data_IF_870161649632
#
_entry.id   IF_870161649632
#
_cell.length_a   1.000
_cell.length_b   1.000
_cell.length_c   1.000
_cell.angle_alpha   90.00
_cell.angle_beta   90.00
_cell.angle_gamma   90.00
#
_symmetry.space_group_name_H-M   'P 1'
#
loop_
_entity.id
_entity.type
_entity.pdbx_description
1 polymer ?
#
# COMPACT_ATOMS: atom_id res chain seq x y z
N UNK A 1 -16.71 15.54 -15.41
CA UNK A 1 -16.37 15.66 -13.92
C UNK A 1 -17.48 15.81 -12.64
N UNK A 2 -17.83 15.24 -12.09
CA UNK A 2 -19.03 15.67 -11.09
C UNK A 2 -18.56 16.41 -10.08
N UNK A 3 -19.38 17.51 -9.90
CA UNK A 3 -19.25 18.71 -8.86
C UNK A 3 -18.87 18.32 -7.73
N UNK A 4 -18.36 18.61 -6.99
CA UNK A 4 -18.02 18.56 -5.46
C UNK A 4 -19.49 18.46 -4.75
N UNK A 5 -20.41 19.15 -4.51
CA UNK A 5 -21.62 19.18 -3.95
C UNK A 5 -22.48 18.20 -4.71
N UNK A 6 -22.30 17.64 -5.68
CA UNK A 6 -23.12 16.51 -6.53
C UNK A 6 -22.59 14.78 -5.92
N UNK A 7 -21.53 14.99 -5.62
CA UNK A 7 -20.78 13.58 -4.70
C UNK A 7 -21.32 13.42 -3.48
N UNK A 8 -21.32 14.93 -2.89
CA UNK A 8 -21.95 14.61 -1.69
C UNK A 8 -23.50 14.96 -1.39
N UNK A 9 -24.05 15.26 -2.36
CA UNK A 9 -25.49 14.84 -2.01
C UNK A 9 -25.79 13.46 -2.73
N UNK A 10 -24.96 12.50 -3.59
CA UNK A 10 -25.63 11.41 -4.06
C UNK A 10 -24.84 10.36 -2.62
N UNK A 11 -23.62 11.11 -1.74
CA UNK A 11 -23.44 9.95 -1.29
C UNK A 11 -24.48 10.05 0.72
N UNK A 12 -24.69 11.25 0.76
CA UNK A 12 -26.07 11.62 1.37
C UNK A 12 -27.07 10.34 1.83
N UNK A 13 -27.18 9.64 0.51
CA UNK A 13 -28.35 8.69 -0.10
C UNK A 13 -27.82 7.25 0.16
N UNK A 14 -26.69 6.85 0.59
CA UNK A 14 -25.90 5.74 1.48
C UNK A 14 -25.79 5.87 2.83
N UNK A 15 -25.50 4.54 2.97
CA UNK A 15 -25.36 4.23 4.97
C UNK A 15 -23.99 4.00 4.38
N UNK A 16 -23.28 4.87 5.88
CA UNK A 16 -22.27 4.56 6.13
C UNK A 16 -21.33 3.61 7.33
N UNK A 17 -22.76 2.68 7.62
CA UNK A 17 -22.11 1.50 8.64
C UNK A 17 -21.65 0.28 7.56
N UNK A 18 -22.16 -0.38 6.49
CA UNK A 18 -21.42 -1.52 5.79
C UNK A 18 -20.13 -1.07 5.49
N UNK A 19 -19.59 -1.86 5.79
CA UNK A 19 -17.80 -1.48 5.73
C UNK A 19 -17.88 -1.81 4.35
N UNK A 20 -17.89 -2.91 3.70
CA UNK A 20 -17.79 -2.68 2.04
C UNK A 20 -17.95 -1.87 1.39
N UNK A 21 -19.32 -1.05 1.64
CA UNK A 21 -19.78 -0.07 1.13
C UNK A 21 -18.96 1.48 1.13
N UNK A 22 -18.88 1.78 2.76
CA UNK A 22 -17.94 2.53 2.81
C UNK A 22 -16.29 2.68 2.28
N UNK A 23 -15.68 1.05 2.22
CA UNK A 23 -14.49 1.70 1.87
C UNK A 23 -14.82 1.81 0.25
N UNK A 24 -15.49 1.24 -0.60
CA UNK A 24 -15.87 1.53 -1.92
C UNK A 24 -16.37 2.72 -2.20
N UNK A 25 -17.11 3.59 -1.75
CA UNK A 25 -17.19 4.91 -1.53
C UNK A 25 -16.10 5.62 -1.43
N UNK A 26 -15.52 5.18 -0.16
CA UNK A 26 -13.90 6.30 -0.16
C UNK A 26 -12.99 5.81 -1.63
N UNK A 27 -12.99 4.92 -1.94
CA UNK A 27 -12.34 4.49 -3.21
C UNK A 27 -12.85 5.22 -4.29
N UNK A 28 -13.92 5.57 -4.73
CA UNK A 28 -14.52 6.17 -5.39
C UNK A 28 -14.46 7.59 -5.17
N UNK A 29 -14.16 8.38 -4.21
CA UNK A 29 -14.62 9.81 -4.08
C UNK A 29 -12.93 9.73 -4.27
N UNK A 30 -12.32 9.07 -3.51
CA UNK A 30 -10.45 9.06 -3.81
C UNK A 30 -9.78 9.10 -5.34
N UNK A 31 -10.77 8.30 -6.45
CA UNK A 31 -10.28 8.17 -7.77
C UNK A 31 -10.36 9.57 -8.49
N UNK A 32 -11.62 10.12 -8.44
CA UNK A 32 -12.29 11.50 -9.00
C UNK A 32 -11.70 12.50 -8.41
N UNK A 33 -11.77 12.76 -6.92
CA UNK A 33 -11.30 14.49 -6.75
C UNK A 33 -9.81 14.27 -5.89
N UNK A 34 -9.52 12.70 -6.03
CA UNK A 34 -7.69 12.47 -5.14
C UNK A 34 -8.21 13.17 -3.20
N UNK A 35 -6.85 13.47 -2.95
CA UNK A 35 -6.57 13.81 -1.86
C UNK A 35 -7.82 15.03 -1.05
N UNK A 36 -7.99 15.77 -2.28
CA UNK A 36 -9.15 16.80 -1.59
C UNK A 36 -10.76 16.02 -0.94
N UNK A 37 -10.69 14.68 -1.64
CA UNK A 37 -11.93 13.83 -1.52
C UNK A 37 -12.63 13.71 0.22
N UNK A 38 -11.01 13.73 0.61
CA UNK A 38 -11.00 13.02 2.14
C UNK A 38 -11.93 13.74 3.46
N UNK A 39 -12.43 14.84 2.96
CA UNK A 39 -13.15 16.01 3.86
C UNK A 39 -14.78 15.38 3.49
N UNK A 40 -14.69 15.37 2.42
CA UNK A 40 -16.36 15.04 1.77
C UNK A 40 -16.28 13.52 1.73
N UNK A 41 -15.83 12.53 2.00
CA UNK A 41 -15.82 11.12 2.43
C UNK A 41 -15.93 10.91 3.84
N UNK A 42 -15.18 11.59 4.79
CA UNK A 42 -14.85 11.50 6.01
C UNK A 42 -16.37 12.55 6.87
N UNK A 43 -17.20 13.53 6.69
CA UNK A 43 -18.16 13.94 6.97
C UNK A 43 -19.48 12.93 6.85
N UNK A 44 -19.39 12.29 5.76
CA UNK A 44 -19.96 11.33 5.39
C UNK A 44 -19.23 10.12 6.47
N UNK A 45 -18.77 9.24 6.38
CA UNK A 45 -18.55 8.80 7.28
C UNK A 45 -18.74 8.70 8.74
N UNK A 46 -18.77 9.79 8.88
CA UNK A 46 -18.96 10.25 10.45
C UNK A 46 -20.66 9.84 10.92
N UNK A 47 -21.58 10.03 10.07
CA UNK A 47 -23.18 9.35 9.80
C UNK A 47 -23.07 8.47 10.64
N UNK A 48 -22.23 6.85 10.05
CA UNK A 48 -22.04 5.50 10.53
C UNK A 48 -21.79 5.46 12.41
N UNK A 49 -22.74 4.36 12.78
CA UNK A 49 -22.50 4.31 13.86
C UNK A 49 -21.26 3.70 14.85
N UNK A 50 -20.07 3.33 14.09
CA UNK A 50 -18.90 2.62 14.44
C UNK A 50 -17.70 3.81 14.00
N UNK A 51 -18.24 4.77 13.66
CA UNK A 51 -17.41 5.52 13.33
C UNK A 51 -15.78 6.15 14.15
N UNK A 52 -14.72 6.10 13.48
CA UNK A 52 -13.27 6.52 14.14
C UNK A 52 -12.51 7.27 13.64
N UNK A 53 -12.41 8.44 13.65
CA UNK A 53 -11.55 9.26 13.37
C UNK A 53 -10.02 9.17 12.95
N UNK A 54 -9.26 8.06 13.44
CA UNK A 54 -8.15 7.58 13.38
C UNK A 54 -8.14 6.41 12.38
N UNK A 55 -9.16 5.50 12.71
CA UNK A 55 -9.31 4.47 11.56
C UNK A 55 -9.51 5.16 10.19
N UNK A 56 -10.71 6.07 10.10
CA UNK A 56 -11.14 6.71 8.54
C UNK A 56 -9.49 7.40 8.02
N UNK A 57 -8.87 7.84 9.04
CA UNK A 57 -7.80 8.61 8.20
C UNK A 57 -6.37 7.14 7.97
N UNK A 58 -6.51 6.41 8.04
CA UNK A 58 -6.11 4.83 8.59
C UNK A 58 -6.19 4.24 7.23
N UNK A 59 -7.32 4.14 6.52
CA UNK A 59 -8.68 3.72 5.57
C UNK A 59 -7.92 4.14 4.55
N UNK A 60 -8.35 5.89 4.80
CA UNK A 60 -8.27 6.16 3.28
C UNK A 60 -6.56 6.70 2.90
N UNK A 61 -5.53 6.21 3.80
CA UNK A 61 -4.17 6.53 3.22
C UNK A 61 -3.84 4.60 2.55
N UNK A 62 -5.01 3.90 2.76
CA UNK A 62 -4.68 2.63 2.56
C UNK A 62 -5.13 2.62 0.93
N UNK A 63 -6.70 3.24 0.97
CA UNK A 63 -7.33 3.53 -0.62
C UNK A 63 -6.71 3.42 -1.80
N UNK A 64 -6.46 2.83 -2.95
CA UNK A 64 -5.93 2.90 -3.82
C UNK A 64 -7.09 3.65 -4.94
N UNK A 65 -6.57 4.14 -6.11
CA UNK A 65 -7.62 4.91 -6.78
C UNK A 65 -7.00 3.59 -7.96
N UNK A 66 -8.15 3.87 -9.09
CA UNK A 66 -8.06 3.21 -10.23
C UNK A 66 -8.74 1.59 -10.19
N UNK A 67 -9.90 1.66 -9.36
CA UNK A 67 -10.19 0.38 -8.91
C UNK A 67 -12.24 0.61 -9.14
N UNK A 68 -12.08 1.26 -8.22
CA UNK A 68 -13.19 1.55 -8.24
C UNK A 68 -13.92 3.09 -8.65
N UNK A 69 -14.63 3.58 -9.51
CA UNK A 69 -14.93 4.65 -10.24
C UNK A 69 -15.95 5.32 -9.58
N UNK A 70 -16.15 6.86 -9.71
CA UNK A 70 -17.12 7.58 -9.29
C UNK A 70 -18.73 6.80 -9.66
N UNK A 71 -18.62 6.45 -10.77
CA UNK A 71 -20.28 6.03 -11.34
C UNK A 71 -20.67 4.96 -10.28
N UNK A 72 -19.67 4.24 -9.45
CA UNK A 72 -20.42 2.99 -8.91
C UNK A 72 -21.14 3.82 -7.54
N UNK A 73 -20.67 4.98 -6.65
CA UNK A 73 -21.11 6.03 -6.10
C UNK A 73 -22.52 6.08 -6.56
N UNK A 74 -22.82 6.54 -8.12
CA UNK A 74 -23.67 7.40 -8.06
C UNK A 74 -24.95 6.24 -8.57
N UNK A 75 -24.61 4.81 -8.89
CA UNK A 75 -25.56 3.85 -9.11
C UNK A 75 -25.80 3.57 -7.36
N UNK A 76 -25.14 3.12 -6.64
CA UNK A 76 -25.59 3.16 -5.15
C UNK A 76 -26.42 3.97 -4.63
N UNK A 77 -26.07 5.37 -4.99
CA UNK A 77 -27.36 6.58 -4.86
C UNK A 77 -28.22 6.38 -5.07
N UNK A 78 -28.50 6.34 -6.47
CA UNK A 78 -29.67 5.85 -7.38
C UNK A 78 -30.31 4.96 -6.77
N UNK A 79 -29.93 3.98 -6.34
CA UNK A 79 -30.69 2.95 -5.49
C UNK A 79 -31.47 2.61 -4.29
N UNK A 80 -30.80 4.10 -3.75
CA UNK A 80 -31.63 4.28 -2.74
C UNK A 80 -32.16 5.87 -2.88
N UNK A 81 -32.30 6.06 -4.21
CA UNK A 81 -33.41 6.69 -4.26
C UNK A 81 -32.71 8.42 -4.47
N UNK A 82 -31.96 8.70 -5.05
CA UNK A 82 -31.26 9.76 -5.34
C UNK A 82 -31.45 9.69 -6.46
N UNK A 83 -31.80 11.43 -6.69
CA UNK A 83 -32.25 11.65 -8.36
C UNK A 83 -31.45 12.77 -8.48
N UNK A 84 -30.19 12.82 -9.67
CA UNK A 84 -29.63 13.92 -9.99
C UNK A 84 -30.52 15.06 -10.13
N UNK A 85 -30.46 16.38 -10.38
CA UNK A 85 -30.70 17.79 -10.71
C UNK A 85 -30.51 17.92 -11.84
N UNK A 86 -29.49 17.47 -12.41
CA UNK A 86 -28.95 17.51 -13.79
C UNK A 86 -29.28 15.89 -14.37
N UNK A 87 -29.35 16.03 -15.35
CA UNK A 87 -29.35 14.72 -16.46
C UNK A 87 -28.04 13.93 -16.41
N UNK A 88 -27.91 12.62 -15.59
CA UNK A 88 -26.04 12.33 -15.65
C UNK A 88 -25.84 12.25 -17.36
N UNK A 89 -24.95 12.83 -17.73
CA UNK A 89 -24.22 12.12 -19.22
C UNK A 89 -23.68 11.28 -19.02
N UNK A 90 -23.55 9.52 -18.91
CA UNK A 90 -22.80 8.66 -19.37
C UNK A 90 -21.74 8.95 -19.88
N UNK A 91 -20.26 9.14 -19.06
CA UNK A 91 -19.00 8.91 -20.04
C UNK A 91 -19.27 8.02 -21.36
N UNK A 92 -18.53 8.47 -22.36
CA UNK A 92 -18.68 7.97 -23.66
C UNK A 92 -18.10 7.12 -23.76
N UNK A 93 -17.93 5.61 -24.57
CA UNK A 93 -17.01 4.34 -24.34
C UNK A 93 -15.61 4.70 -24.93
N UNK A 94 -15.37 5.90 -25.33
CA UNK A 94 -13.94 6.23 -25.29
C UNK A 94 -13.73 7.12 -24.60
N UNK A 95 -14.27 7.61 -24.04
CA UNK A 95 -13.78 7.88 -22.64
C UNK A 95 -13.43 7.07 -21.72
N UNK A 96 -14.13 6.13 -21.22
CA UNK A 96 -13.88 4.97 -20.66
C UNK A 96 -13.33 4.39 -20.95
N UNK A 97 -12.46 3.70 -22.03
CA UNK A 97 -11.61 3.05 -22.46
C UNK A 97 -10.28 3.89 -22.14
N UNK A 98 -9.97 5.19 -22.43
CA UNK A 98 -9.06 5.72 -22.02
C UNK A 98 -8.52 6.18 -20.65
N UNK A 99 -9.51 6.51 -19.69
CA UNK A 99 -9.46 6.42 -17.91
C UNK A 99 -8.95 4.71 -17.70
N UNK A 100 -9.71 3.82 -18.84
CA UNK A 100 -8.84 2.30 -17.95
C UNK A 100 -7.61 1.87 -18.77
N UNK A 101 -7.50 2.55 -19.71
CA UNK A 101 -5.88 2.72 -20.41
C UNK A 101 -4.54 3.13 -19.39
N UNK A 102 -5.43 4.78 -19.34
CA UNK A 102 -4.47 5.76 -18.03
C UNK A 102 -4.36 4.99 -16.91
N UNK A 103 -5.37 4.37 -16.14
CA UNK A 103 -5.08 3.05 -15.01
C UNK A 103 -4.25 2.07 -15.17
N UNK A 104 -4.15 1.14 -16.24
CA UNK A 104 -3.69 0.34 -16.38
C UNK A 104 -2.07 0.56 -16.68
N UNK A 105 -2.00 1.90 -17.43
CA UNK A 105 -0.62 1.89 -17.96
C UNK A 105 0.25 2.61 -16.59
N UNK A 106 -0.58 3.22 -15.56
CA UNK A 106 0.40 3.78 -14.15
C UNK A 106 0.22 2.36 -13.33
N UNK A 107 -0.48 1.20 -13.36
CA UNK A 107 -0.47 0.23 -12.73
C UNK A 107 0.68 -0.57 -13.43
N UNK A 108 0.68 -0.86 -14.50
CA UNK A 108 1.88 -1.19 -15.32
C UNK A 108 3.50 -0.38 -14.96
N UNK A 109 3.11 0.71 -14.63
CA UNK A 109 4.91 1.38 -14.39
C UNK A 109 5.01 1.52 -13.03
N UNK A 110 4.10 1.16 -12.06
CA UNK A 110 4.36 0.91 -10.76
C UNK A 110 4.56 -0.27 -10.40
N UNK A 111 4.26 -1.52 -11.26
CA UNK A 111 4.88 -3.31 -11.07
C UNK A 111 6.16 -2.67 -11.80
N UNK A 112 6.52 -2.20 -12.88
CA UNK A 112 7.54 -2.39 -13.01
C UNK A 112 8.84 -1.30 -12.24
N UNK A 113 8.55 -0.21 -12.05
CA UNK A 113 9.11 0.42 -10.72
C UNK A 113 9.61 -0.35 -9.16
N UNK A 114 8.11 -1.33 -8.91
CA UNK A 114 8.82 -2.07 -7.77
C UNK A 114 9.86 -3.08 -8.73
N UNK A 115 9.85 -3.97 -9.39
CA UNK A 115 10.34 -4.99 -10.07
C UNK A 115 11.84 -4.76 -10.46
N UNK A 116 12.18 -3.10 -10.91
CA UNK A 116 13.31 -2.89 -10.87
C UNK A 116 13.69 -2.39 -9.58
N UNK A 117 13.70 -1.70 -8.55
CA UNK A 117 13.67 -1.65 -7.69
C UNK A 117 14.26 -3.27 -6.31
N UNK A 118 13.17 -3.87 -6.92
CA UNK A 118 13.65 -5.32 -6.30
C UNK A 118 15.15 -6.73 -7.00
N UNK A 119 15.51 -5.65 -8.38
CA UNK A 119 16.50 -6.14 -8.66
C UNK A 119 17.51 -5.34 -8.22
N UNK A 120 17.69 -4.41 -8.15
CA UNK A 120 18.49 -3.43 -7.78
C UNK A 120 19.15 -3.90 -6.43
N UNK A 121 18.22 -4.03 -5.55
CA UNK A 121 18.36 -4.51 -4.26
C UNK A 121 18.85 -6.21 -4.67
N UNK A 122 18.89 -7.05 -5.29
CA UNK A 122 18.96 -8.39 -5.37
C UNK A 122 20.17 -8.63 -5.88
N UNK A 123 20.65 -7.96 -6.97
CA UNK A 123 22.38 -7.77 -7.19
C UNK A 123 22.96 -7.54 -5.79
N UNK A 124 22.67 -6.03 -5.37
CA UNK A 124 23.91 -5.83 -3.76
C UNK A 124 23.63 -6.89 -3.22
N UNK A 125 22.51 -7.47 -2.92
CA UNK A 125 22.40 -8.30 -1.47
C UNK A 125 23.32 -9.59 -2.30
N UNK A 126 23.05 -9.94 -3.04
CA UNK A 126 23.60 -11.26 -3.55
C UNK A 126 25.47 -11.15 -3.72
N UNK A 127 25.89 -9.71 -4.13
CA UNK A 127 27.06 -9.45 -4.02
C UNK A 127 27.94 -9.41 -2.01
N UNK A 128 27.26 -8.83 -1.18
CA UNK A 128 27.42 -8.94 -0.24
C UNK A 128 26.95 -9.87 0.76
N UNK A 129 26.34 -11.32 0.12
CA UNK A 129 26.20 -12.02 0.57
C UNK A 129 27.26 -13.26 0.09
N UNK A 130 28.20 -13.20 -1.09
CA UNK A 130 28.96 -14.01 -2.29
C UNK A 130 30.14 -13.22 -1.18
N UNK A 131 30.06 -12.35 -0.94
CA UNK A 131 31.91 -11.78 -0.33
C UNK A 131 31.67 -12.02 1.63
N UNK A 132 30.27 -12.01 1.93
CA UNK A 132 30.45 -12.71 3.31
C UNK A 132 31.37 -13.67 3.71
N UNK A 133 31.63 -14.57 5.13
CA UNK A 133 32.11 -15.19 5.52
C UNK A 133 30.81 -16.30 6.26
N UNK A 134 30.85 -17.32 6.65
CA UNK A 134 29.79 -17.62 7.79
C UNK A 134 30.52 -16.78 9.13
N UNK A 135 29.11 -17.11 9.68
CA UNK A 135 29.59 -16.43 10.69
C UNK A 135 29.74 -17.29 11.70
N UNK A 136 30.61 -16.63 13.33
CA UNK A 136 31.04 -17.50 14.17
C UNK A 136 30.46 -17.19 15.89
N UNK A 137 30.77 -18.21 16.40
CA UNK A 137 30.00 -17.72 17.64
C UNK A 137 31.00 -16.69 18.34
N UNK A 138 32.20 -16.57 18.10
CA UNK A 138 32.95 -15.52 18.65
C UNK A 138 32.66 -14.22 18.11
N UNK A 139 31.13 -13.66 17.40
CA UNK A 139 31.13 -12.66 16.81
C UNK A 139 30.54 -11.42 18.25
N UNK A 140 31.01 -10.38 18.28
CA UNK A 140 30.67 -9.45 19.11
C UNK A 140 29.27 -9.17 19.58
N UNK A 141 28.37 -9.46 18.55
CA UNK A 141 27.04 -9.15 18.50
C UNK A 141 26.25 -10.43 19.35
N UNK A 142 26.87 -11.83 18.91
CA UNK A 142 26.31 -12.87 19.61
C UNK A 142 27.02 -12.78 20.47
N UNK A 143 28.37 -12.90 21.26
CA UNK A 143 28.43 -12.54 22.61
C UNK A 143 27.62 -11.83 23.46
N UNK A 144 27.67 -10.53 23.14
CA UNK A 144 26.25 -9.57 24.04
C UNK A 144 25.39 -9.98 24.31
N UNK A 145 24.59 -10.95 22.96
CA UNK A 145 23.74 -11.08 23.16
C UNK A 145 23.45 -12.63 24.05
N UNK A 146 24.31 -13.72 24.04
CA UNK A 146 24.32 -14.91 25.08
C UNK A 146 24.01 -15.60 24.04
N UNK A 147 23.94 -15.40 22.77
CA UNK A 147 24.31 -16.55 21.80
C UNK A 147 24.78 -17.52 21.51
N UNK A 148 24.32 -18.93 21.92
CA UNK A 148 25.87 -19.47 22.27
C UNK A 148 25.34 -20.80 21.25
N UNK A 149 24.19 -21.22 20.77
CA UNK A 149 23.69 -22.56 20.10
C UNK A 149 24.37 -22.24 18.84
N UNK A 150 25.10 -23.21 18.05
CA UNK A 150 25.76 -23.21 16.85
C UNK A 150 24.44 -23.52 15.84
N UNK A 151 23.06 -23.76 16.11
CA UNK A 151 22.39 -24.24 15.05
C UNK A 151 21.53 -22.64 14.44
N UNK A 152 21.86 -21.81 15.95
CA UNK A 152 21.36 -20.56 15.57
C UNK A 152 22.05 -19.53 14.46
N UNK A 153 22.65 -20.01 14.55
CA UNK A 153 23.82 -19.17 13.62
C UNK A 153 24.07 -19.81 12.44
N UNK A 154 23.45 -21.11 12.09
CA UNK A 154 23.01 -22.20 11.04
C UNK A 154 22.79 -21.65 9.42
N UNK A 155 23.52 -20.94 8.55
CA UNK A 155 23.15 -19.89 7.37
C UNK A 155 23.13 -18.28 7.82
N UNK A 156 24.01 -17.91 8.82
CA UNK A 156 24.14 -16.63 9.04
C UNK A 156 25.23 -16.19 8.33
N UNK A 157 25.97 -15.63 8.11
CA UNK A 157 27.01 -14.66 7.56
C UNK A 157 27.71 -13.59 8.20
N UNK A 158 28.83 -13.43 8.16
CA UNK A 158 29.74 -11.77 8.29
C UNK A 158 30.43 -11.05 7.50
N UNK A 159 30.31 -9.86 7.71
CA UNK A 159 31.35 -9.26 6.88
C UNK A 159 31.78 -7.98 7.74
N UNK A 160 32.65 -7.89 7.50
CA UNK A 160 33.40 -6.30 8.13
C UNK A 160 32.80 -5.36 7.18
N UNK A 161 32.73 -4.25 7.34
CA UNK A 161 32.13 -2.87 7.05
C UNK A 161 32.13 -1.77 8.13
N UNK A 162 32.82 -0.56 7.08
CA UNK A 162 33.12 0.79 7.79
C UNK A 162 33.77 -0.15 9.24
N UNK A 163 34.80 -0.53 9.23
CA UNK A 163 35.56 -0.92 10.59
C UNK A 163 34.24 -1.90 11.44
N UNK A 164 33.58 -2.00 11.69
CA UNK A 164 32.75 -2.75 12.00
C UNK A 164 32.27 -4.41 11.49
N UNK A 165 32.73 -5.18 12.39
CA UNK A 165 32.39 -6.76 11.73
C UNK A 165 30.92 -6.86 12.40
N UNK A 166 30.00 -7.25 11.19
CA UNK A 166 28.18 -7.08 11.26
C UNK A 166 27.96 -8.55 11.07
N UNK A 167 27.12 -8.87 11.53
CA UNK A 167 26.40 -10.25 10.43
C UNK A 167 25.26 -9.96 9.59
N UNK A 168 25.23 -10.50 8.50
CA UNK A 168 24.65 -10.88 7.77
C UNK A 168 23.53 -11.77 7.57
N UNK A 169 21.95 -11.29 7.96
CA UNK A 169 20.88 -12.39 8.41
C UNK A 169 20.19 -12.61 6.63
N UNK A 170 20.44 -13.86 6.11
CA UNK A 170 19.42 -13.52 4.77
C UNK A 170 17.76 -13.82 5.40
N UNK A 171 17.14 -13.21 4.64
CA UNK A 171 15.52 -12.76 4.30
C UNK A 171 15.01 -13.82 3.02
N UNK A 172 15.06 -14.41 2.93
CA UNK A 172 14.26 -15.68 2.22
C UNK A 172 12.80 -15.78 1.66
N UNK A 173 12.13 -15.27 0.26
CA UNK A 173 11.11 -15.22 -0.10
C UNK A 173 10.74 -16.31 -1.09
N UNK A 174 9.86 -17.47 -1.03
CA UNK A 174 9.82 -17.96 -2.29
C UNK A 174 10.86 -19.02 -2.41
N UNK A 175 11.90 -19.50 -1.25
CA UNK A 175 13.29 -20.31 -1.80
C UNK A 175 14.27 -19.25 -2.30
N UNK A 176 14.10 -18.06 -3.03
CA UNK A 176 15.18 -16.72 -2.77
C UNK A 176 15.50 -15.78 -1.97
N UNK A 177 16.73 -15.72 -2.21
CA UNK A 177 17.48 -14.60 -1.23
C UNK A 177 16.33 -13.22 -1.87
N UNK A 178 16.01 -12.60 -0.64
CA UNK A 178 15.05 -11.64 -1.16
C UNK A 178 15.57 -10.35 -0.63
N UNK A 179 16.15 -10.26 0.84
CA UNK A 179 16.69 -9.28 1.56
C UNK A 179 17.97 -10.10 2.31
N UNK A 180 18.67 -8.81 3.02
CA UNK A 180 19.84 -9.07 3.85
C UNK A 180 19.83 -7.90 4.89
N UNK A 181 19.45 -8.74 5.88
CA UNK A 181 19.28 -7.49 7.41
C UNK A 181 20.72 -7.44 7.97
N UNK A 182 21.41 -6.37 8.01
CA UNK A 182 22.50 -6.24 8.60
C UNK A 182 22.10 -6.31 9.83
N UNK A 183 23.41 -6.72 11.40
CA UNK A 183 22.93 -6.09 12.71
C UNK A 183 23.59 -4.72 12.63
N UNK A 184 22.86 -3.75 13.50
CA UNK A 184 23.40 -2.51 14.13
C UNK A 184 24.55 -2.87 14.94
N UNK A 185 25.54 -2.54 14.71
CA UNK A 185 26.34 -2.03 15.98
C UNK A 185 25.72 -1.25 16.88
N UNK A 186 25.21 -1.71 18.30
CA UNK A 186 24.82 -0.59 19.14
C UNK A 186 26.26 -0.16 19.61
N UNK A 187 26.66 0.87 19.44
CA UNK A 187 27.78 1.34 20.88
C UNK A 187 27.11 1.61 21.79
#
# INVERSE_FOLDING_TARGET
MAEYDEIRAALSHIGADDRDMWIRMGEAVKDEIGEDGFHLWDEWSQTGGSYNARDAKAAWKSFKPGHISIGTLFHHARQNGWRPEKPYVPLSDAEKAQRQAESEAKRLEAERLRQEGYECVKGTEQRIWAQSVPATLAHPYLTAKGITDPAVISGIRQNEYNDSLRLQIPVFYDGQLYNLQPTASNM
#
